data_IF_159559059689
#
_entry.id   IF_159559059689
#
_cell.length_a   1.000
_cell.length_b   1.000
_cell.length_c   1.000
_cell.angle_alpha   90.00
_cell.angle_beta   90.00
_cell.angle_gamma   90.00
#
_symmetry.space_group_name_H-M   'P 1'
#
loop_
_entity.id
_entity.type
_entity.pdbx_description
1 polymer ?
#
# COMPACT_ATOMS: atom_id res chain seq x y z
N UNK A 1 32.79 -8.76 -20.74
CA UNK A 1 32.59 -8.96 -18.85
C UNK A 1 31.86 -7.29 -18.42
N UNK A 2 30.40 -6.77 -18.20
CA UNK A 2 29.98 -5.73 -18.13
C UNK A 2 29.99 -5.66 -16.30
N UNK A 3 31.05 -4.98 -15.55
CA UNK A 3 31.01 -4.59 -14.12
C UNK A 3 29.34 -4.46 -14.14
N UNK A 4 28.38 -5.03 -13.37
CA UNK A 4 27.18 -4.67 -12.36
C UNK A 4 27.93 -3.87 -11.82
N UNK A 5 27.80 -2.56 -11.70
CA UNK A 5 27.68 -1.38 -10.47
C UNK A 5 26.92 -1.76 -9.54
N UNK A 6 27.19 -2.63 -8.39
CA UNK A 6 26.24 -3.00 -7.12
C UNK A 6 25.79 -1.05 -6.44
N UNK A 7 24.91 -1.09 -6.70
CA UNK A 7 23.97 0.49 -6.73
C UNK A 7 24.77 0.42 -5.01
N UNK A 8 24.82 2.01 -4.70
CA UNK A 8 25.01 1.75 -3.17
C UNK A 8 23.65 1.59 -2.48
N UNK A 9 24.40 0.65 -1.13
CA UNK A 9 22.96 0.67 -0.36
C UNK A 9 22.65 1.98 -0.23
N UNK A 10 21.46 2.70 0.19
CA UNK A 10 20.88 3.44 0.77
C UNK A 10 20.09 3.59 2.15
N UNK A 11 20.07 4.40 2.80
CA UNK A 11 19.49 5.00 4.02
C UNK A 11 17.88 5.08 3.17
N UNK A 12 16.49 5.30 3.87
CA UNK A 12 15.16 5.51 3.49
C UNK A 12 15.42 7.53 3.15
N UNK A 13 16.59 7.77 4.14
CA UNK A 13 15.82 9.61 4.52
C UNK A 13 16.92 9.71 2.54
N UNK A 14 18.10 9.24 2.49
CA UNK A 14 18.37 8.98 1.35
C UNK A 14 17.59 8.80 0.33
N UNK A 15 17.12 7.76 -0.11
CA UNK A 15 16.07 6.79 -1.30
C UNK A 15 14.70 8.00 -1.18
N UNK A 16 14.45 8.62 -0.36
CA UNK A 16 13.13 9.43 -0.84
C UNK A 16 13.31 10.80 -1.86
N UNK A 17 14.50 11.16 -1.18
CA UNK A 17 15.28 12.31 -1.96
C UNK A 17 15.67 11.90 -2.99
N UNK A 18 16.51 11.08 -3.80
CA UNK A 18 16.74 10.22 -4.57
C UNK A 18 15.68 9.71 -5.64
N UNK A 19 14.79 9.20 -5.05
CA UNK A 19 13.32 8.80 -5.82
C UNK A 19 12.70 10.03 -6.48
N UNK A 20 12.56 10.85 -5.34
CA UNK A 20 12.04 12.39 -5.81
C UNK A 20 12.97 13.16 -6.92
N UNK A 21 14.39 12.79 -7.51
CA UNK A 21 15.11 13.56 -8.23
C UNK A 21 14.85 12.20 -9.53
N UNK A 22 14.39 11.75 -9.61
CA UNK A 22 14.00 10.33 -11.04
C UNK A 22 13.05 11.33 -11.99
N UNK A 23 13.26 11.42 -13.21
CA UNK A 23 12.22 11.74 -14.02
C UNK A 23 11.49 10.81 -14.69
N UNK A 24 11.13 9.62 -14.11
CA UNK A 24 10.17 8.49 -14.45
C UNK A 24 10.61 7.42 -13.79
N UNK A 25 9.54 6.62 -13.26
CA UNK A 25 9.69 5.60 -12.57
C UNK A 25 8.86 5.24 -11.36
N UNK A 26 8.93 4.40 -10.43
CA UNK A 26 8.24 4.10 -8.88
C UNK A 26 9.66 2.98 -8.35
N UNK A 27 9.71 3.27 -7.49
CA UNK A 27 10.88 2.89 -6.63
C UNK A 27 10.46 1.76 -5.14
N UNK A 28 11.25 1.28 -5.10
CA UNK A 28 10.96 0.30 -3.35
C UNK A 28 12.22 0.48 -2.57
N UNK A 29 12.52 0.75 -1.80
CA UNK A 29 13.72 0.21 -1.09
C UNK A 29 13.82 -0.91 0.33
N UNK A 30 14.70 -1.64 -0.26
CA UNK A 30 14.86 -3.19 0.35
C UNK A 30 16.18 -3.26 0.49
N UNK A 31 16.19 -3.68 1.82
CA UNK A 31 17.47 -4.01 2.54
C UNK A 31 18.54 -2.25 1.87
N UNK A 32 17.90 -1.57 2.29
CA UNK A 32 18.67 -0.57 1.21
C UNK A 32 19.32 -0.16 -0.23
N UNK A 33 18.85 -1.12 -1.36
CA UNK A 33 19.02 -1.29 -2.28
C UNK A 33 17.55 -1.12 -3.23
N UNK A 34 18.08 0.17 -4.26
CA UNK A 34 16.72 0.20 -4.69
C UNK A 34 16.25 -0.98 -5.48
N UNK A 35 15.00 -1.22 -6.15
CA UNK A 35 13.96 -1.75 -6.50
C UNK A 35 13.06 -0.89 -7.34
N UNK A 36 13.06 -0.97 -8.70
CA UNK A 36 12.31 -0.30 -9.85
C UNK A 36 11.11 -1.27 -10.11
N UNK A 37 10.08 -0.85 -9.63
CA UNK A 37 8.78 -1.27 -9.98
C UNK A 37 8.07 -1.24 -11.45
N UNK A 38 8.06 -2.86 -12.25
CA UNK A 38 7.45 -2.84 -12.76
C UNK A 38 6.02 -2.10 -13.72
N UNK A 39 6.03 -1.73 -14.81
CA UNK A 39 5.19 -1.45 -15.48
C UNK A 39 3.78 -1.78 -15.39
N UNK A 40 2.46 -1.10 -14.89
CA UNK A 40 1.30 -2.14 -14.62
C UNK A 40 0.38 -2.28 -15.99
N UNK A 41 -0.66 -3.21 -16.09
CA UNK A 41 -1.88 -3.46 -16.87
C UNK A 41 -2.90 -2.33 -17.01
N UNK A 42 -3.91 -2.54 -18.23
CA UNK A 42 -4.62 -1.59 -17.34
C UNK A 42 -5.76 -1.70 -16.47
N UNK A 43 -5.73 -3.29 -16.67
CA UNK A 43 -6.96 -3.80 -15.82
C UNK A 43 -6.30 -3.36 -13.90
N UNK A 44 -5.34 -3.83 -13.53
CA UNK A 44 -4.50 -3.38 -12.55
C UNK A 44 -4.74 -1.90 -11.92
N UNK A 45 -4.27 -1.04 -12.87
CA UNK A 45 -4.66 0.20 -12.67
C UNK A 45 -6.74 0.50 -12.81
N UNK A 46 -7.02 -0.02 -13.51
CA UNK A 46 -8.51 0.40 -13.24
C UNK A 46 -8.70 -0.36 -11.75
N UNK A 47 -8.61 -1.36 -11.25
CA UNK A 47 -8.54 -1.88 -10.27
C UNK A 47 -8.17 -0.98 -9.03
N UNK A 48 -6.95 -0.96 -9.02
CA UNK A 48 -6.45 0.77 -7.78
C UNK A 48 -7.35 1.59 -7.93
N UNK A 49 -7.90 2.30 -9.17
CA UNK A 49 -8.86 3.25 -9.31
C UNK A 49 -10.39 3.06 -8.37
N UNK A 50 -10.57 1.78 -8.40
CA UNK A 50 -11.94 1.17 -7.97
C UNK A 50 -11.52 1.40 -6.40
N UNK A 51 -10.27 0.92 -5.49
CA UNK A 51 -10.03 1.12 -4.35
C UNK A 51 -9.90 1.95 -3.85
N UNK A 52 -8.95 2.68 -4.42
CA UNK A 52 -9.05 4.20 -3.99
C UNK A 52 -10.69 5.43 -4.01
N UNK A 53 -11.65 4.64 -4.67
CA UNK A 53 -12.97 5.54 -5.21
C UNK A 53 -13.51 4.64 -3.80
N UNK A 54 -13.87 3.53 -3.59
CA UNK A 54 -14.16 2.84 -2.45
C UNK A 54 -13.55 3.38 -1.13
N UNK A 55 -12.40 3.54 -0.66
CA UNK A 55 -11.68 3.89 0.09
C UNK A 55 -12.47 5.99 0.30
N UNK A 56 -12.18 6.57 -0.74
CA UNK A 56 -12.78 8.11 -0.18
C UNK A 56 -14.01 7.87 -0.23
N UNK A 57 -15.36 7.07 -0.94
CA UNK A 57 -16.48 6.73 0.00
C UNK A 57 -16.81 6.71 0.97
N UNK A 58 -16.11 5.47 1.83
CA UNK A 58 -16.26 4.69 2.89
C UNK A 58 -15.47 5.90 4.21
N UNK A 59 -14.61 6.89 3.49
CA UNK A 59 -14.57 8.18 4.33
C UNK A 59 -15.42 8.87 4.67
N UNK A 60 -15.56 9.33 3.53
CA UNK A 60 -16.90 10.38 3.58
C UNK A 60 -18.01 9.97 4.14
N UNK A 61 -18.54 8.84 3.94
CA UNK A 61 -19.56 8.26 4.73
C UNK A 61 -19.32 8.37 6.35
N UNK A 62 -18.36 7.99 6.86
CA UNK A 62 -17.45 7.91 8.12
C UNK A 62 -17.27 9.09 8.89
N UNK A 63 -17.35 10.25 8.08
CA UNK A 63 -16.99 11.61 8.03
C UNK A 63 -15.35 11.66 9.27
N UNK A 64 -14.59 10.59 8.45
CA UNK A 64 -13.24 10.26 8.29
C UNK A 64 -12.32 11.37 7.97
N UNK A 65 -11.59 11.68 9.24
CA UNK A 65 -10.57 13.12 9.11
C UNK A 65 -9.43 13.09 7.88
N UNK A 66 -8.82 11.70 8.12
CA UNK A 66 -7.74 11.37 7.28
C UNK A 66 -7.68 11.25 5.65
N UNK A 67 -6.68 11.16 5.63
CA UNK A 67 -6.26 11.39 4.21
C UNK A 67 -6.78 10.18 2.91
N UNK A 68 -6.63 9.75 1.72
CA UNK A 68 -6.58 8.73 1.21
C UNK A 68 -6.05 9.35 -0.23
N UNK A 69 -4.86 8.23 0.08
CA UNK A 69 -3.63 8.42 -1.25
C UNK A 69 -4.09 7.31 -1.74
N UNK A 70 -3.53 7.68 -3.84
CA UNK A 70 -2.87 6.31 -4.19
C UNK A 70 -2.01 6.24 -4.71
N UNK A 71 -1.69 5.63 -5.30
CA UNK A 71 0.34 5.04 -5.32
C UNK A 71 1.09 6.12 -5.30
N UNK A 72 2.46 5.92 -6.00
CA UNK A 72 3.11 7.84 -5.18
C UNK A 72 3.56 8.00 -4.74
N UNK A 73 3.10 7.29 -3.11
CA UNK A 73 3.65 7.74 -1.91
C UNK A 73 4.12 6.86 -0.97
N UNK A 74 5.42 6.50 -0.67
CA UNK A 74 5.94 5.66 -0.04
C UNK A 74 5.81 5.58 1.27
N UNK A 75 5.83 3.82 1.71
CA UNK A 75 5.66 3.95 3.06
C UNK A 75 6.51 3.47 3.97
N UNK A 76 7.23 4.38 4.76
CA UNK A 76 9.05 4.07 5.76
C UNK A 76 8.61 3.12 6.44
N UNK A 77 9.09 1.60 6.14
CA UNK A 77 9.41 0.76 7.53
C UNK A 77 10.20 0.79 8.69
N UNK A 78 11.44 1.05 8.02
CA UNK A 78 12.36 1.35 8.91
C UNK A 78 13.39 2.25 8.05
N UNK A 79 14.62 2.28 8.28
CA UNK A 79 15.99 2.99 8.23
C UNK A 79 16.40 2.36 6.66
N UNK A 80 16.05 1.08 6.12
CA UNK A 80 16.43 0.50 4.98
C UNK A 80 15.19 0.16 4.12
N UNK A 81 14.49 0.15 4.29
CA UNK A 81 12.93 -0.62 3.84
C UNK A 81 11.57 0.41 3.64
N UNK A 82 11.18 0.95 2.55
CA UNK A 82 9.94 1.51 1.70
C UNK A 82 9.86 0.63 0.83
N UNK A 83 8.37 1.20 1.32
CA UNK A 83 7.06 0.44 0.18
C UNK A 83 6.51 1.37 -0.36
N UNK A 84 6.19 1.20 -1.53
CA UNK A 84 4.92 1.80 -2.16
C UNK A 84 3.90 1.09 -2.43
N UNK A 85 2.76 1.28 -1.85
CA UNK A 85 1.36 0.33 -1.77
C UNK A 85 0.64 1.16 -3.52
N UNK A 86 -0.06 0.57 -3.38
CA UNK A 86 -1.19 0.65 -4.58
C UNK A 86 -2.36 1.89 -3.89
N UNK A 87 -2.72 1.56 -2.48
CA UNK A 87 -3.29 3.02 -2.05
C UNK A 87 -3.08 2.90 -0.66
N UNK A 88 -3.32 4.17 0.40
CA UNK A 88 -3.18 4.70 1.41
C UNK A 88 -4.56 5.07 1.81
N UNK A 89 -4.53 5.22 3.70
CA UNK A 89 -5.15 6.00 4.19
C UNK A 89 -4.33 6.15 5.45
N UNK A 90 -4.16 7.91 5.80
CA UNK A 90 -3.70 8.46 7.12
C UNK A 90 -4.03 8.44 7.87
N UNK A 91 -3.94 8.81 9.07
CA UNK A 91 -4.66 8.22 10.53
C UNK A 91 -5.19 10.08 10.56
N UNK A 92 -4.52 11.03 10.07
CA UNK A 92 -4.48 12.47 10.30
C UNK A 92 -4.85 13.09 8.50
N UNK A 93 -5.54 13.94 8.84
CA UNK A 93 -5.12 15.15 7.14
C UNK A 93 -4.09 15.73 6.95
N UNK A 94 -3.39 15.81 5.67
CA UNK A 94 -2.23 15.97 5.22
C UNK A 94 -2.18 17.50 5.67
N UNK A 95 -0.66 17.29 6.55
CA UNK A 95 -0.24 18.96 6.89
C UNK A 95 0.78 19.33 5.70
N UNK A 96 1.46 18.30 4.91
CA UNK A 96 2.64 19.13 4.02
C UNK A 96 2.55 18.40 3.04
N UNK A 97 1.83 19.00 2.29
CA UNK A 97 1.26 18.78 0.74
C UNK A 97 2.85 18.33 0.09
N UNK A 98 3.91 18.62 0.33
CA UNK A 98 5.70 18.67 -0.24
C UNK A 98 5.73 17.38 0.51
N UNK A 99 5.76 16.76 1.19
CA UNK A 99 5.85 15.26 2.31
C UNK A 99 6.23 14.19 0.87
N UNK A 100 7.15 13.75 1.20
CA UNK A 100 7.84 12.41 0.02
C UNK A 100 7.43 11.39 0.23
N UNK A 101 6.85 11.15 1.65
CA UNK A 101 6.34 10.08 2.34
C UNK A 101 5.51 10.12 3.09
N UNK A 102 4.41 8.73 3.41
CA UNK A 102 3.34 8.89 3.76
C UNK A 102 3.51 9.21 5.81
N UNK A 103 2.64 9.77 6.38
CA UNK A 103 2.97 10.11 7.70
C UNK A 103 1.55 9.42 8.25
N UNK A 104 1.89 8.22 9.23
CA UNK A 104 1.05 8.10 10.08
C UNK A 104 0.23 7.07 8.86
N UNK A 105 0.60 6.20 8.02
CA UNK A 105 -0.61 5.46 7.44
C UNK A 105 -0.96 4.41 8.31
N UNK A 106 -2.71 3.89 8.35
CA UNK A 106 -3.34 2.89 8.87
C UNK A 106 -3.89 1.80 7.93
N UNK A 107 -4.34 2.20 7.34
CA UNK A 107 -4.57 1.40 5.60
C UNK A 107 -3.91 1.48 4.68
N UNK A 108 -3.17 0.05 4.60
CA UNK A 108 -2.42 -0.47 3.08
C UNK A 108 -3.00 -0.76 1.98
N UNK A 109 -3.00 -0.90 1.00
CA UNK A 109 -3.68 -2.04 -0.09
C UNK A 109 -2.77 -1.93 -1.46
N UNK A 110 -2.34 -3.63 -1.70
CA UNK A 110 -2.18 -3.75 -2.73
C UNK A 110 -2.72 -4.47 -3.70
N UNK A 111 -2.48 -4.04 -4.64
CA UNK A 111 -3.59 -5.21 -6.12
C UNK A 111 -2.39 -5.52 -6.51
N UNK A 112 -2.37 -7.01 -6.39
CA UNK A 112 -2.08 -8.44 -7.11
C UNK A 112 -1.91 -8.51 -8.49
N UNK A 113 -1.23 -8.80 -8.87
CA UNK A 113 -1.29 -9.71 -10.66
C UNK A 113 -0.48 -10.80 -10.68
N UNK A 114 -1.06 -11.92 -11.42
CA UNK A 114 -0.47 -13.14 -11.66
C UNK A 114 1.17 -13.18 -11.27
N UNK A 115 1.57 -12.00 -12.31
CA UNK A 115 2.78 -11.80 -12.07
C UNK A 115 3.75 -11.77 -10.50
N UNK A 116 3.22 -11.03 -10.48
CA UNK A 116 3.91 -10.31 -8.83
C UNK A 116 3.73 -11.12 -7.41
N UNK A 117 2.26 -12.42 -7.54
CA UNK A 117 2.40 -13.06 -6.37
C UNK A 117 3.21 -14.36 -6.28
N UNK A 118 4.29 -13.87 -6.67
CA UNK A 118 4.76 -15.32 -5.96
C UNK A 118 6.28 -14.89 -4.57
N UNK A 119 6.51 -13.71 -4.83
CA UNK A 119 7.39 -13.37 -3.77
C UNK A 119 7.44 -12.00 -2.26
N UNK A 120 6.17 -11.54 -2.39
CA UNK A 120 6.06 -10.02 -2.02
C UNK A 120 4.67 -10.14 -0.69
N UNK A 121 3.50 -10.72 -0.94
CA UNK A 121 2.77 -10.82 -0.03
C UNK A 121 3.02 -11.15 1.49
N UNK A 122 4.16 -12.20 1.91
CA UNK A 122 3.95 -12.23 2.99
C UNK A 122 5.02 -11.82 3.15
N UNK A 123 6.08 -11.09 2.77
CA UNK A 123 7.46 -10.30 3.37
C UNK A 123 6.59 -8.92 3.36
N UNK A 124 5.92 -8.45 2.62
CA UNK A 124 4.84 -7.38 2.69
C UNK A 124 4.18 -7.35 4.08
N UNK A 125 3.42 -8.56 4.29
CA UNK A 125 2.30 -8.52 5.46
C UNK A 125 3.94 -7.63 6.51
N UNK A 126 4.73 -8.82 7.08
CA UNK A 126 5.60 -8.67 8.38
C UNK A 126 5.73 -7.47 8.40
N UNK A 127 6.21 -6.67 6.96
CA UNK A 127 7.08 -5.23 7.07
C UNK A 127 6.18 -4.54 7.49
N UNK A 128 5.01 -4.00 6.92
CA UNK A 128 4.02 -3.24 6.96
C UNK A 128 3.71 -2.93 8.40
N UNK A 129 3.27 -4.42 9.16
CA UNK A 129 2.84 -4.34 10.66
C UNK A 129 4.32 -3.89 11.09
N UNK A 130 5.29 -3.85 10.84
CA UNK A 130 6.33 -3.49 11.68
C UNK A 130 6.33 -1.69 11.77
N UNK A 131 5.26 -1.03 11.30
CA UNK A 131 4.70 0.21 11.20
C UNK A 131 3.86 0.62 12.05
N UNK A 132 3.93 0.87 13.44
CA UNK A 132 2.95 1.18 14.71
C UNK A 132 1.63 1.31 14.27
N UNK A 133 1.20 2.44 13.40
CA UNK A 133 0.59 2.67 13.05
C UNK A 133 -0.50 1.85 11.79
N UNK A 134 0.18 1.70 11.12
CA UNK A 134 -0.77 0.07 10.30
C UNK A 134 -1.49 -0.28 11.50
N UNK A 135 -2.99 -0.64 10.51
CA UNK A 135 -4.16 -1.70 11.42
C UNK A 135 -4.15 -2.35 10.62
N UNK A 136 -4.56 -2.02 8.90
CA UNK A 136 -4.54 -2.94 8.17
C UNK A 136 -3.93 -2.46 7.21
N UNK A 137 -3.92 -3.79 6.43
CA UNK A 137 -3.01 -4.77 5.25
C UNK A 137 -4.36 -5.13 4.20
N UNK A 138 -4.58 -4.78 2.84
CA UNK A 138 -5.43 -5.29 1.93
C UNK A 138 -4.72 -5.64 0.97
N UNK A 139 -4.80 -7.08 0.73
CA UNK A 139 -4.37 -7.84 -0.69
C UNK A 139 -5.59 -7.93 -1.84
N UNK A 140 -5.85 -7.15 -2.67
CA UNK A 140 -6.80 -7.37 -3.67
C UNK A 140 -6.52 -8.31 -5.21
N UNK A 141 -6.68 -9.45 -4.77
CA UNK A 141 -6.64 -10.04 -5.98
C UNK A 141 -7.61 -10.16 -7.13
N UNK A 142 -7.56 -9.48 -8.19
CA UNK A 142 -9.03 -9.26 -9.21
C UNK A 142 -9.22 -10.78 -9.76
N UNK A 143 -8.21 -11.38 -10.09
CA UNK A 143 -8.00 -12.94 -10.98
C UNK A 143 -9.20 -13.43 -10.19
N UNK A 144 -8.92 -13.90 -8.80
CA UNK A 144 -9.77 -14.77 -7.78
C UNK A 144 -10.82 -14.03 -7.53
N UNK A 145 -10.84 -12.56 -7.80
CA UNK A 145 -12.04 -12.06 -7.30
C UNK A 145 -12.09 -11.61 -5.53
N UNK A 146 -11.22 -11.63 -5.03
CA UNK A 146 -10.99 -11.76 -3.42
C UNK A 146 -10.20 -10.69 -3.04
N UNK A 147 -10.78 -10.28 -1.71
CA UNK A 147 -9.47 -9.68 -1.14
C UNK A 147 -9.25 -10.44 0.23
N UNK A 148 -7.59 -9.91 0.62
CA UNK A 148 -7.25 -11.13 1.73
C UNK A 148 -6.83 -9.63 2.50
N UNK A 149 -7.98 -9.96 3.69
CA UNK A 149 -8.00 -8.28 4.65
C UNK A 149 -6.84 -9.28 6.19
N UNK A 150 -5.77 -8.77 6.58
CA UNK A 150 -5.12 -8.54 7.59
C UNK A 150 -5.07 -7.52 8.08
N UNK A 151 -5.97 -7.64 10.08
CA UNK A 151 -5.96 -6.69 10.41
C UNK A 151 -4.68 -7.23 12.15
N UNK A 152 -4.73 -5.86 12.28
CA UNK A 152 -3.88 -5.95 13.74
C UNK A 152 -4.60 -5.99 14.77
N UNK A 153 -4.71 -6.78 15.80
CA UNK A 153 -5.10 -6.70 16.69
C UNK A 153 -4.53 -5.84 17.88
N UNK A 154 -5.10 -5.48 19.41
CA UNK A 154 -4.74 -4.29 20.19
C UNK A 154 -3.78 -5.01 20.58
N UNK A 155 -3.83 -6.40 20.78
CA UNK A 155 -2.89 -7.38 21.04
C UNK A 155 -1.40 -7.95 20.32
N UNK A 156 -1.25 -7.29 19.39
CA UNK A 156 -0.24 -7.52 18.13
C UNK A 156 -0.33 -8.83 17.32
N UNK A 157 -1.51 -9.34 17.62
CA UNK A 157 -1.84 -10.86 16.89
C UNK A 157 -2.53 -10.28 15.58
N UNK A 158 -2.36 -10.71 14.26
CA UNK A 158 -2.77 -10.47 13.56
C UNK A 158 -3.73 -11.68 12.89
N UNK A 159 -5.05 -10.99 12.58
CA UNK A 159 -6.47 -11.61 12.20
C UNK A 159 -6.73 -11.62 10.05
N UNK A 160 -6.61 -12.70 9.89
CA UNK A 160 -6.35 -12.78 8.40
C UNK A 160 -7.92 -13.33 8.10
N UNK A 161 -8.68 -12.57 6.84
CA UNK A 161 -9.96 -13.47 6.25
C UNK A 161 -9.60 -13.08 5.11
N UNK A 162 -10.52 -14.01 4.44
CA UNK A 162 -10.59 -14.03 2.28
C UNK A 162 -11.82 -13.49 2.18
N UNK A 163 -12.46 -12.61 1.99
CA UNK A 163 -13.49 -11.90 0.94
C UNK A 163 -14.21 -11.92 -0.09
N UNK A 164 -15.07 -12.72 -0.70
CA UNK A 164 -15.61 -12.14 -2.40
C UNK A 164 -16.28 -11.31 -2.62
N UNK A 165 -16.61 -10.69 -1.51
CA UNK A 165 -18.19 -9.65 -1.83
C UNK A 165 -18.66 -9.39 -0.18
N UNK A 166 -19.53 -8.34 -0.22
CA UNK A 166 -19.91 -7.60 0.68
C UNK A 166 -19.39 -6.68 1.41
N UNK A 167 -19.39 -6.78 2.76
CA UNK A 167 -18.94 -5.17 3.31
C UNK A 167 -17.47 -5.81 4.03
N UNK A 168 -16.72 -5.10 3.97
CA UNK A 168 -15.52 -4.82 4.84
C UNK A 168 -15.40 -3.96 5.91
N UNK A 169 -15.39 -4.38 7.05
CA UNK A 169 -15.25 -2.69 8.20
C UNK A 169 -13.57 -3.06 8.58
N UNK A 170 -13.39 -1.97 8.60
CA UNK A 170 -12.26 -1.41 8.87
C UNK A 170 -12.00 -0.60 10.06
N UNK A 171 -12.07 -1.46 11.58
CA UNK A 171 -12.24 -0.67 12.63
C UNK A 171 -10.66 -1.05 13.18
N UNK A 172 -10.28 -0.14 13.76
CA UNK A 172 -10.26 1.35 13.58
C UNK A 172 -9.81 1.80 12.34
N UNK A 173 -10.38 2.87 11.62
CA UNK A 173 -11.19 3.87 12.66
C UNK A 173 -12.30 3.88 11.78
N UNK A 174 -13.05 2.44 11.02
CA UNK A 174 -14.32 2.80 11.35
C UNK A 174 -14.34 2.63 9.79
N UNK A 175 -14.32 2.49 9.06
CA UNK A 175 -14.52 2.79 7.63
C UNK A 175 -15.28 0.88 7.13
N UNK A 176 -16.16 0.98 6.54
CA UNK A 176 -16.92 0.17 5.55
C UNK A 176 -16.83 0.31 3.91
N UNK A 177 -15.87 -0.44 3.76
CA UNK A 177 -16.12 -0.67 2.24
C UNK A 177 -17.60 -1.53 1.33
N UNK A 178 -17.83 -1.20 0.38
CA UNK A 178 -19.09 -2.39 -0.44
C UNK A 178 -17.53 -3.00 -1.15
N UNK A 179 -17.26 -4.43 -1.15
CA UNK A 179 -16.31 -4.84 -1.92
C UNK A 179 -16.85 -5.25 -3.47
N UNK A 180 -18.05 -5.28 -3.11
CA UNK A 180 -18.76 -5.17 -5.07
C UNK A 180 -17.92 -4.22 -5.91
N UNK A 181 -17.49 -3.13 -5.25
CA UNK A 181 -17.14 -2.20 -5.96
C UNK A 181 -15.40 -2.15 -6.63
N UNK A 182 -15.16 -2.67 -5.75
CA UNK A 182 -13.69 -3.32 -6.07
C UNK A 182 -13.52 -4.83 -6.70
N UNK A 183 -14.05 -5.59 -6.70
CA UNK A 183 -14.27 -7.01 -7.17
C UNK A 183 -15.12 -6.54 -8.80
N UNK A 184 -15.62 -5.70 -9.03
CA UNK A 184 -16.75 -5.33 -10.03
C UNK A 184 -15.46 -4.76 -11.39
N UNK A 185 -14.36 -4.53 -10.98
CA UNK A 185 -13.52 -3.09 -11.80
C UNK A 185 -12.77 -3.63 -12.49
N UNK A 186 -13.44 -5.34 -12.74
CA UNK A 186 -11.43 -6.03 -13.38
C UNK A 186 -11.80 -6.73 -14.42
#
# INVERSE_FOLDING_TARGET
>A
MSLAHATPKMTFDEFVVWSAAQPRGRYELVNGEVVEMPSEGGRHNLVKLAVVQALQEAARRAKFAGTVFTDGMTVRIDAKHGREPDAAVTVTPVADLEALYLIDPMIVVEVVSPTSERDDTGVKLLEYFLVPTIRHYLIVRPVERAVVHHAKLDGGEIRTAILHGGELRLDPPGLILQLEAILGAG
#
